data_IF_080087870313
#
_entry.id   IF_080087870313
#
_cell.length_a   1.000
_cell.length_b   1.000
_cell.length_c   1.000
_cell.angle_alpha   90.00
_cell.angle_beta   90.00
_cell.angle_gamma   90.00
#
_symmetry.space_group_name_H-M   'P 1'
#
loop_
_entity.id
_entity.type
_entity.pdbx_description
1 polymer ?
#
# COMPACT_ATOMS: atom_id res chain seq x y z
N UNK A 1 -28.32 47.79 62.14
CA UNK A 1 -26.92 47.60 62.18
C UNK A 1 -26.34 46.85 62.80
N UNK A 2 -25.68 45.68 62.71
CA UNK A 2 -24.76 45.87 60.76
C UNK A 2 -24.91 44.64 60.35
N UNK A 3 -24.54 44.72 59.33
CA UNK A 3 -24.62 43.23 58.09
C UNK A 3 -23.47 42.57 58.36
N UNK A 4 -22.95 41.17 58.77
CA UNK A 4 -22.12 40.56 58.75
C UNK A 4 -22.05 40.33 57.20
N UNK A 5 -20.63 40.38 56.22
CA UNK A 5 -20.23 39.68 55.23
C UNK A 5 -19.89 38.94 54.91
N UNK A 6 -20.72 37.85 54.14
CA UNK A 6 -20.13 36.80 53.65
C UNK A 6 -19.28 37.06 53.13
N UNK A 7 -17.78 36.94 52.87
CA UNK A 7 -16.92 36.90 52.46
C UNK A 7 -17.08 35.14 51.59
N UNK A 8 -17.43 35.58 50.25
CA UNK A 8 -17.55 35.05 49.09
C UNK A 8 -15.63 34.27 48.71
N UNK A 9 -15.90 33.13 49.44
CA UNK A 9 -14.26 32.00 49.39
C UNK A 9 -14.13 32.20 47.40
N UNK A 10 -13.56 32.81 46.79
CA UNK A 10 -13.57 32.18 45.56
C UNK A 10 -11.94 31.20 45.71
N UNK A 11 -12.28 30.26 45.07
CA UNK A 11 -11.72 28.85 45.09
C UNK A 11 -10.21 29.02 45.10
N UNK A 12 -9.22 29.52 45.77
CA UNK A 12 -8.22 29.25 45.55
C UNK A 12 -7.39 28.24 44.77
N UNK A 13 -6.95 28.84 43.79
CA UNK A 13 -6.19 28.26 42.75
C UNK A 13 -4.58 28.34 42.75
N UNK A 14 -3.67 26.70 43.33
CA UNK A 14 -2.60 26.94 43.59
C UNK A 14 -1.67 27.62 42.41
N UNK A 15 -0.71 28.02 42.58
CA UNK A 15 -0.08 29.15 41.82
C UNK A 15 0.82 27.92 40.59
N UNK A 16 1.26 26.89 41.00
CA UNK A 16 1.95 25.80 40.50
C UNK A 16 0.75 25.29 39.06
N UNK A 17 -0.12 25.50 39.58
CA UNK A 17 -1.89 25.10 38.50
C UNK A 17 -1.44 26.17 37.35
N UNK A 18 -1.60 28.01 38.21
CA UNK A 18 -1.80 29.16 37.21
C UNK A 18 -0.59 28.48 36.03
N UNK A 19 0.79 28.62 36.90
CA UNK A 19 2.05 28.16 36.11
C UNK A 19 2.08 26.96 34.50
N UNK A 20 1.65 26.20 35.00
CA UNK A 20 1.72 25.16 34.14
C UNK A 20 0.33 25.40 33.15
N UNK A 21 -1.06 25.90 33.11
CA UNK A 21 -1.73 26.62 32.83
C UNK A 21 -1.32 28.14 31.30
N UNK A 22 -0.24 28.69 32.19
CA UNK A 22 0.39 29.64 31.25
C UNK A 22 1.70 29.12 30.33
N UNK A 23 2.19 28.34 30.94
CA UNK A 23 2.35 27.23 29.94
C UNK A 23 2.44 26.73 28.57
N UNK A 24 1.23 26.06 28.62
CA UNK A 24 0.80 25.29 28.12
C UNK A 24 -0.48 26.29 27.11
N UNK A 25 -0.95 27.34 27.62
CA UNK A 25 -1.59 28.28 26.33
C UNK A 25 -0.07 28.86 25.85
N UNK A 26 0.84 29.32 26.24
CA UNK A 26 1.88 29.78 25.37
C UNK A 26 2.19 28.94 24.40
N UNK A 27 2.49 27.64 24.34
CA UNK A 27 2.54 26.59 23.88
C UNK A 27 1.73 25.78 22.86
N UNK A 28 0.66 26.26 22.78
CA UNK A 28 -0.77 25.90 21.87
C UNK A 28 -0.80 27.69 20.81
N UNK A 29 -0.37 28.31 21.31
CA UNK A 29 0.00 29.76 20.65
C UNK A 29 1.23 29.61 19.59
N UNK A 30 2.45 29.09 19.89
CA UNK A 30 3.16 28.50 19.42
C UNK A 30 3.32 27.68 18.30
N UNK A 31 2.40 26.81 18.76
CA UNK A 31 1.73 25.54 17.75
C UNK A 31 0.86 26.23 16.84
N UNK A 32 -0.29 27.13 17.05
CA UNK A 32 -0.55 27.84 15.93
C UNK A 32 0.01 28.53 14.71
N UNK A 33 1.01 29.31 15.70
CA UNK A 33 1.81 30.03 14.43
C UNK A 33 2.89 28.72 13.29
N UNK A 34 3.15 27.83 13.64
CA UNK A 34 4.04 26.75 13.44
C UNK A 34 2.93 25.72 12.22
N UNK A 35 1.47 25.59 12.76
CA UNK A 35 0.68 24.86 12.23
C UNK A 35 0.03 25.79 10.75
N UNK A 36 -0.41 27.21 11.30
CA UNK A 36 -0.85 28.15 10.35
C UNK A 36 0.35 27.77 8.96
N UNK A 37 1.55 28.15 9.22
CA UNK A 37 2.59 28.42 8.38
C UNK A 37 3.16 27.29 7.73
N UNK A 38 2.80 25.54 8.51
CA UNK A 38 2.58 24.79 7.50
C UNK A 38 1.28 24.56 6.90
N UNK A 39 0.57 25.05 6.95
CA UNK A 39 -0.58 24.78 6.01
C UNK A 39 -0.55 25.55 5.01
N UNK A 40 0.15 26.78 5.21
CA UNK A 40 0.20 27.91 3.90
C UNK A 40 0.93 26.81 2.47
N UNK A 41 1.87 26.21 3.25
CA UNK A 41 3.10 25.33 2.50
C UNK A 41 2.37 23.88 2.20
N UNK A 42 1.47 23.81 2.50
CA UNK A 42 0.94 22.42 2.43
C UNK A 42 -0.10 22.14 1.32
N UNK A 43 -0.14 22.94 0.21
CA UNK A 43 -0.89 22.76 -0.90
C UNK A 43 -0.54 20.96 -1.60
N UNK A 44 -1.57 21.02 -2.44
CA UNK A 44 -1.41 19.49 -2.58
C UNK A 44 -0.59 19.47 -3.81
N UNK A 45 -0.29 20.82 -4.54
CA UNK A 45 0.41 20.02 -5.45
C UNK A 45 1.95 20.78 -5.30
N UNK A 46 2.00 21.06 -4.11
CA UNK A 46 3.63 21.05 -3.41
C UNK A 46 3.40 19.92 -2.34
N UNK A 47 3.11 19.38 -2.08
CA UNK A 47 2.92 18.36 -1.35
C UNK A 47 3.26 17.03 -2.35
N UNK A 48 2.75 16.95 -4.15
CA UNK A 48 3.05 16.24 -4.81
C UNK A 48 4.58 15.99 -5.17
N UNK A 49 5.14 17.37 -5.06
CA UNK A 49 6.69 17.19 -5.35
C UNK A 49 7.49 16.81 -4.58
N UNK A 50 7.05 16.53 -3.45
CA UNK A 50 7.93 16.12 -1.91
C UNK A 50 7.74 14.54 -2.60
N UNK A 51 8.83 14.03 -2.18
CA UNK A 51 9.61 12.62 -2.05
C UNK A 51 8.43 11.45 -1.46
N UNK A 52 8.01 10.42 -1.59
CA UNK A 52 6.85 9.60 -1.08
C UNK A 52 7.05 9.56 0.48
N UNK A 53 7.92 9.51 1.02
CA UNK A 53 8.57 9.56 2.18
C UNK A 53 8.40 10.46 3.40
N UNK A 54 9.34 11.59 2.43
CA UNK A 54 8.79 12.80 3.35
C UNK A 54 7.22 13.45 3.42
N UNK A 55 6.53 13.19 2.21
CA UNK A 55 5.53 13.45 2.15
C UNK A 55 4.49 13.04 2.93
N UNK A 56 4.65 11.24 3.37
CA UNK A 56 3.91 10.71 4.57
C UNK A 56 4.32 10.81 5.54
N UNK A 57 6.06 11.46 6.02
CA UNK A 57 5.87 11.82 7.19
C UNK A 57 5.20 13.50 7.65
N UNK A 58 5.15 14.34 6.70
CA UNK A 58 4.26 15.84 6.81
C UNK A 58 3.25 15.67 6.78
N UNK A 59 2.71 14.78 6.44
CA UNK A 59 0.70 14.46 6.36
C UNK A 59 0.60 13.42 8.00
N UNK A 60 1.69 13.09 8.59
CA UNK A 60 1.67 11.95 9.49
C UNK A 60 1.61 13.00 11.05
N UNK A 61 2.50 13.84 10.68
CA UNK A 61 2.79 15.20 11.30
C UNK A 61 1.87 15.98 11.81
N UNK A 62 0.91 16.18 10.23
CA UNK A 62 -0.68 16.46 10.31
C UNK A 62 -1.45 16.23 11.02
N UNK A 63 -1.60 14.77 10.80
CA UNK A 63 -2.63 14.03 11.62
C UNK A 63 -2.46 14.14 13.48
N UNK A 64 -1.01 14.14 13.91
CA UNK A 64 -0.58 14.18 15.23
C UNK A 64 -0.94 15.63 15.44
N UNK A 65 -0.83 16.28 15.03
CA UNK A 65 -0.51 17.81 15.56
C UNK A 65 -2.32 18.08 15.64
N UNK A 66 -3.46 17.65 14.82
CA UNK A 66 -4.09 17.80 14.39
C UNK A 66 -4.97 16.69 15.79
N UNK A 67 -4.81 15.60 16.18
CA UNK A 67 -5.20 14.64 17.36
C UNK A 67 -4.48 15.36 18.92
N UNK A 68 -3.27 16.00 18.66
CA UNK A 68 -2.88 16.37 20.27
C UNK A 68 -4.02 17.69 20.66
N UNK A 69 -4.06 18.71 19.66
CA UNK A 69 -5.06 19.66 20.03
C UNK A 69 -6.38 18.95 20.10
N UNK A 70 -6.76 18.03 19.97
CA UNK A 70 -8.45 17.57 20.36
C UNK A 70 -8.41 17.07 21.32
N UNK A 71 -7.09 16.36 21.65
CA UNK A 71 -7.08 15.76 23.16
C UNK A 71 -6.70 16.64 24.35
N UNK A 72 -6.11 17.78 23.65
CA UNK A 72 -6.29 19.05 24.92
C UNK A 72 -7.68 19.35 25.21
N UNK A 73 -8.27 19.42 24.23
CA UNK A 73 -9.84 20.00 23.86
C UNK A 73 -10.59 19.14 25.11
N UNK A 74 -10.08 17.81 24.19
CA UNK A 74 -11.12 16.90 25.10
C UNK A 74 -10.71 17.35 26.90
N UNK A 75 -9.55 16.90 27.61
CA UNK A 75 -8.57 17.15 28.60
C UNK A 75 -9.35 18.27 29.39
N UNK A 76 -9.46 19.93 28.57
CA UNK A 76 -10.11 20.74 28.92
C UNK A 76 -11.35 21.23 29.32
N UNK A 77 -12.39 20.09 28.70
CA UNK A 77 -13.50 19.60 29.23
C UNK A 77 -14.14 18.49 30.20
N UNK A 78 -12.64 17.91 30.74
CA UNK A 78 -13.38 17.18 32.13
C UNK A 78 -12.65 15.75 30.83
N UNK A 79 -13.29 15.23 29.96
CA UNK A 79 -12.92 14.01 29.29
C UNK A 79 -11.28 13.66 29.01
N UNK A 80 -11.24 12.02 29.80
CA UNK A 80 -10.37 11.77 29.41
C UNK A 80 -10.04 11.45 28.00
N UNK A 81 -9.11 11.29 27.63
CA UNK A 81 -8.65 10.62 26.10
C UNK A 81 -9.28 9.13 25.81
N UNK A 82 -8.58 8.42 27.16
CA UNK A 82 -9.11 6.97 27.36
C UNK A 82 -10.64 6.47 26.72
N UNK A 83 -10.93 7.09 27.89
CA UNK A 83 -12.86 6.81 27.82
C UNK A 83 -13.12 7.79 26.54
N UNK A 84 -12.64 8.21 25.50
CA UNK A 84 -13.32 9.13 24.40
C UNK A 84 -13.20 8.03 23.22
N UNK A 85 -13.70 8.13 22.15
CA UNK A 85 -13.41 7.25 20.87
C UNK A 85 -12.26 7.85 20.10
N UNK A 86 -11.77 8.94 20.31
CA UNK A 86 -10.45 9.13 20.31
C UNK A 86 -9.05 8.30 20.60
N UNK A 87 -9.06 7.16 21.49
CA UNK A 87 -8.47 6.18 22.19
C UNK A 87 -7.80 5.59 20.53
N UNK A 88 -8.55 5.21 19.76
CA UNK A 88 -8.56 4.17 18.41
C UNK A 88 -8.01 4.93 17.53
N UNK A 89 -8.12 6.13 17.65
CA UNK A 89 -7.49 6.98 16.82
C UNK A 89 -6.07 7.87 17.28
N UNK A 90 -5.36 7.49 18.47
CA UNK A 90 -3.95 7.66 19.35
C UNK A 90 -3.45 5.82 18.65
N UNK A 91 -4.45 4.87 18.89
CA UNK A 91 -3.59 3.60 18.52
C UNK A 91 -3.36 3.71 16.92
N UNK A 92 -4.46 4.11 15.76
CA UNK A 92 -4.55 4.31 14.59
C UNK A 92 -2.84 4.99 14.35
N UNK A 93 -2.77 6.29 14.58
CA UNK A 93 -1.75 7.06 14.13
C UNK A 93 -0.51 6.44 14.72
N UNK A 94 -0.38 5.67 15.92
CA UNK A 94 0.84 4.60 16.55
C UNK A 94 1.56 3.81 15.44
N UNK A 95 0.32 2.99 15.02
CA UNK A 95 0.54 1.94 13.78
C UNK A 95 1.21 2.43 12.98
N UNK A 96 0.67 4.03 12.10
CA UNK A 96 1.05 4.45 11.34
C UNK A 96 2.64 5.09 11.30
N UNK A 97 3.02 5.17 12.05
CA UNK A 97 4.18 5.95 13.01
C UNK A 97 5.47 5.08 12.81
N UNK A 98 5.11 3.84 13.06
CA UNK A 98 5.68 2.35 13.69
C UNK A 98 6.06 2.03 11.74
N UNK A 99 4.77 1.70 11.59
CA UNK A 99 5.04 1.56 9.80
C UNK A 99 5.87 2.52 9.15
N UNK A 100 5.72 3.75 9.50
CA UNK A 100 6.84 4.82 8.48
C UNK A 100 8.19 4.72 9.37
N UNK A 101 8.43 4.47 10.27
CA UNK A 101 10.07 3.97 10.64
C UNK A 101 10.24 2.89 10.03
N UNK A 102 9.62 1.50 10.12
CA UNK A 102 10.35 0.47 9.23
C UNK A 102 10.61 1.30 7.67
N UNK A 103 9.84 2.10 7.13
CA UNK A 103 10.14 2.39 5.66
C UNK A 103 11.24 3.39 6.06
N UNK A 104 11.34 4.23 6.78
CA UNK A 104 12.94 5.14 7.13
C UNK A 104 13.77 3.90 7.36
N UNK A 105 14.20 3.12 8.15
CA UNK A 105 14.93 2.03 7.93
C UNK A 105 15.11 1.17 7.13
N UNK A 106 13.96 0.87 5.93
CA UNK A 106 14.56 0.52 4.93
C UNK A 106 15.00 1.14 3.87
N UNK A 107 14.91 2.14 3.70
CA UNK A 107 15.84 3.34 3.27
C UNK A 107 17.33 3.68 3.76
N UNK A 108 17.52 3.14 5.03
CA UNK A 108 18.94 3.51 5.23
C UNK A 108 19.36 2.13 5.36
N UNK A 109 18.99 0.90 5.20
CA UNK A 109 19.91 0.23 5.27
C UNK A 109 20.38 -0.34 4.00
N UNK A 110 21.67 -1.10 4.05
CA UNK A 110 22.58 -1.24 2.80
C UNK A 110 21.41 -2.12 1.66
N UNK A 111 21.34 -1.72 0.68
CA UNK A 111 20.80 -2.02 -0.20
C UNK A 111 20.22 -3.48 -0.61
N UNK A 112 19.52 -3.78 0.17
CA UNK A 112 18.91 -5.46 0.38
C UNK A 112 19.49 -6.03 -1.42
N UNK A 113 19.99 -7.21 -1.27
CA UNK A 113 20.20 -7.34 -2.93
C UNK A 113 19.08 -8.01 -3.44
N UNK A 114 18.90 -6.77 -4.29
CA UNK A 114 17.78 -6.22 -5.02
C UNK A 114 16.68 -7.89 -5.57
N UNK A 115 16.09 -7.60 -6.34
CA UNK A 115 15.10 -8.53 -6.88
C UNK A 115 16.15 -8.44 -8.15
N UNK A 116 16.37 -7.29 -8.72
CA UNK A 116 17.65 -7.84 -9.66
C UNK A 116 18.53 -8.63 -9.61
N UNK A 117 17.88 -9.49 -11.16
CA UNK A 117 18.86 -10.84 -11.31
C UNK A 117 20.43 -10.66 -11.43
N UNK A 118 21.53 -11.24 -10.87
CA UNK A 118 22.43 -10.76 -10.87
C UNK A 118 23.17 -11.63 -12.10
N UNK A 119 23.10 -10.91 -13.40
CA UNK A 119 23.63 -11.19 -14.65
C UNK A 119 24.12 -12.10 -14.75
N UNK A 120 25.73 -11.59 -13.81
CA UNK A 120 27.19 -12.51 -14.16
C UNK A 120 26.81 -13.98 -13.63
N UNK A 121 26.05 -14.21 -12.06
CA UNK A 121 25.71 -15.46 -11.65
C UNK A 121 25.08 -16.13 -12.26
N UNK A 122 23.86 -15.75 -12.88
CA UNK A 122 22.79 -16.11 -14.12
C UNK A 122 23.72 -16.78 -15.31
N UNK A 123 24.29 -16.08 -15.94
CA UNK A 123 25.49 -16.46 -16.55
C UNK A 123 25.82 -18.00 -16.55
N UNK A 124 26.78 -17.60 -15.57
CA UNK A 124 27.25 -19.07 -14.90
C UNK A 124 26.16 -20.29 -14.72
N UNK A 125 24.86 -20.02 -13.55
CA UNK A 125 23.91 -21.37 -13.85
C UNK A 125 23.99 -21.67 -15.34
N UNK A 126 23.87 -20.88 -16.11
CA UNK A 126 22.96 -21.10 -17.42
C UNK A 126 24.37 -21.97 -18.33
N UNK A 127 25.24 -21.49 -18.23
CA UNK A 127 26.58 -22.25 -18.69
C UNK A 127 26.89 -23.85 -18.22
N UNK A 128 26.58 -23.81 -16.82
CA UNK A 128 26.79 -24.90 -16.00
C UNK A 128 25.59 -25.83 -16.45
N UNK A 129 24.45 -25.32 -16.76
CA UNK A 129 22.75 -26.52 -16.53
C UNK A 129 22.68 -26.79 -18.17
N UNK A 130 23.59 -26.01 -18.96
CA UNK A 130 23.10 -26.41 -20.50
C UNK A 130 24.62 -26.97 -21.36
N UNK A 131 25.03 -27.90 -21.09
CA UNK A 131 26.62 -28.34 -21.77
C UNK A 131 26.44 -27.84 -23.15
N UNK A 132 25.18 -28.08 -24.16
CA UNK A 132 25.49 -27.80 -25.09
C UNK A 132 25.41 -26.43 -26.13
N UNK A 133 25.69 -25.60 -25.22
CA UNK A 133 25.53 -24.22 -25.89
C UNK A 133 26.28 -23.62 -26.55
N UNK A 134 26.35 -22.88 -28.21
CA UNK A 134 27.18 -22.58 -29.37
C UNK A 134 28.42 -21.92 -28.55
N UNK A 135 29.55 -21.47 -29.82
CA UNK A 135 30.19 -20.55 -29.37
C UNK A 135 29.50 -19.23 -28.73
N UNK A 136 28.66 -18.75 -30.06
CA UNK A 136 28.26 -17.90 -30.17
C UNK A 136 27.19 -17.12 -29.26
N UNK A 137 26.52 -18.50 -28.50
CA UNK A 137 25.40 -18.36 -27.63
C UNK A 137 26.11 -18.29 -26.34
N UNK A 138 27.50 -18.51 -25.78
CA UNK A 138 28.67 -18.74 -24.93
C UNK A 138 29.02 -17.04 -25.04
N UNK A 139 29.30 -16.62 -25.78
CA UNK A 139 29.73 -15.40 -26.26
C UNK A 139 28.33 -14.44 -26.09
N UNK A 140 27.53 -14.46 -26.72
CA UNK A 140 26.33 -14.02 -26.04
C UNK A 140 25.93 -13.18 -24.89
N UNK A 141 26.09 -14.67 -23.67
CA UNK A 141 25.66 -14.17 -22.67
C UNK A 141 27.07 -13.81 -22.02
N UNK A 142 27.51 -13.67 -22.52
CA UNK A 142 28.77 -13.33 -21.37
C UNK A 142 28.78 -11.58 -21.62
N UNK A 143 28.12 -11.06 -23.12
CA UNK A 143 28.41 -9.98 -22.98
C UNK A 143 27.20 -9.20 -22.57
N UNK A 144 26.35 -10.16 -22.03
CA UNK A 144 24.76 -9.17 -21.40
C UNK A 144 25.55 -9.95 -19.69
N UNK A 145 26.43 -10.32 -19.80
CA UNK A 145 26.36 -10.47 -18.15
C UNK A 145 27.57 -9.26 -17.91
N UNK A 146 27.95 -8.59 -18.64
CA UNK A 146 29.25 -7.57 -18.65
C UNK A 146 28.25 -5.97 -19.15
N UNK A 147 27.57 -6.03 -19.49
CA UNK A 147 26.39 -4.95 -20.01
C UNK A 147 26.32 -4.39 -21.14
N UNK A 148 27.66 -5.46 -21.93
CA UNK A 148 27.79 -4.46 -23.57
C UNK A 148 27.13 -4.43 -24.22
N UNK A 149 25.62 -5.13 -23.76
CA UNK A 149 24.49 -5.07 -25.03
C UNK A 149 23.79 -4.27 -24.71
N UNK A 150 23.08 -3.64 -25.71
CA UNK A 150 21.93 -2.46 -25.81
C UNK A 150 21.23 -2.62 -24.88
N UNK A 151 21.31 -1.84 -23.97
CA UNK A 151 20.16 -2.19 -22.82
C UNK A 151 18.86 -1.19 -23.52
N UNK A 152 18.02 -2.59 -23.93
CA UNK A 152 16.94 -2.49 -24.27
C UNK A 152 15.62 -1.64 -23.49
N UNK A 153 15.67 0.00 -23.27
CA UNK A 153 14.81 0.93 -22.21
C UNK A 153 13.66 0.11 -22.42
N UNK A 154 13.18 0.00 -21.04
CA UNK A 154 11.76 -0.45 -20.19
C UNK A 154 11.12 0.37 -21.52
N UNK A 155 11.28 1.94 -21.75
CA UNK A 155 10.23 2.08 -22.80
C UNK A 155 10.22 1.32 -24.56
N UNK A 156 11.01 0.80 -24.94
CA UNK A 156 10.73 -0.10 -25.90
C UNK A 156 9.79 -1.64 -26.08
N UNK A 157 9.46 -1.47 -24.64
CA UNK A 157 8.67 -3.41 -24.29
C UNK A 157 7.65 -2.62 -24.41
N UNK A 158 7.17 -1.54 -24.37
CA UNK A 158 5.46 -1.21 -24.48
C UNK A 158 5.44 -1.11 -26.08
N UNK A 159 6.04 -0.41 -26.30
CA UNK A 159 5.71 -0.55 -27.87
C UNK A 159 5.68 -1.79 -29.08
N UNK A 160 6.40 -2.93 -28.56
CA UNK A 160 6.27 -4.08 -29.06
C UNK A 160 5.09 -5.16 -28.47
N UNK A 161 5.26 -5.20 -26.90
CA UNK A 161 3.40 -5.93 -26.94
C UNK A 161 2.07 -5.27 -26.96
N UNK A 162 2.12 -3.72 -27.53
CA UNK A 162 0.79 -3.64 -28.46
C UNK A 162 0.84 -4.26 -29.88
N UNK A 163 1.81 -4.78 -30.47
CA UNK A 163 1.88 -4.86 -32.31
C UNK A 163 1.33 -6.99 -32.31
N UNK A 164 1.11 -7.33 -30.99
CA UNK A 164 0.98 -8.96 -31.39
C UNK A 164 -0.89 -9.29 -30.86
N UNK A 165 -1.71 -7.69 -30.93
CA UNK A 165 -2.96 -8.05 -31.14
C UNK A 165 -3.79 -6.96 -32.04
N UNK A 166 -3.24 -7.41 -33.29
CA UNK A 166 -4.06 -6.62 -34.15
C UNK A 166 -4.58 -7.90 -34.63
N UNK A 167 -5.57 -8.37 -33.96
CA UNK A 167 -6.77 -9.63 -34.46
C UNK A 167 -7.78 -8.63 -35.29
N UNK A 168 -8.21 -8.55 -36.26
CA UNK A 168 -9.07 -8.52 -37.10
C UNK A 168 -10.39 -8.15 -36.28
N UNK A 169 -11.32 -6.64 -36.88
CA UNK A 169 -12.80 -6.97 -36.18
C UNK A 169 -12.92 -5.88 -35.09
N UNK A 170 -13.45 -5.03 -35.62
CA UNK A 170 -14.32 -4.28 -34.30
C UNK A 170 -15.61 -4.99 -33.61
N UNK A 171 -15.27 -6.20 -33.63
CA UNK A 171 -16.01 -6.62 -32.30
C UNK A 171 -16.49 -6.02 -30.93
N UNK A 172 -17.66 -4.96 -30.82
CA UNK A 172 -17.63 -4.37 -29.58
C UNK A 172 -17.55 -5.34 -28.39
N UNK A 173 -16.97 -4.90 -27.25
CA UNK A 173 -16.89 -6.17 -25.87
C UNK A 173 -18.10 -6.53 -25.67
N UNK A 174 -19.05 -5.62 -25.66
CA UNK A 174 -20.43 -6.48 -25.73
C UNK A 174 -20.60 -7.42 -26.40
N UNK A 175 -20.58 -7.42 -27.97
CA UNK A 175 -20.91 -8.66 -28.42
C UNK A 175 -19.98 -9.66 -28.24
N UNK A 176 -18.82 -9.93 -28.06
CA UNK A 176 -17.89 -10.87 -27.48
C UNK A 176 -18.24 -11.44 -25.93
N UNK A 177 -18.76 -10.22 -25.25
CA UNK A 177 -19.38 -11.04 -23.79
C UNK A 177 -20.53 -12.04 -24.41
N UNK A 178 -21.87 -11.34 -24.86
CA UNK A 178 -22.62 -12.45 -25.47
C UNK A 178 -22.50 -13.42 -26.24
N UNK A 179 -21.43 -13.55 -26.82
CA UNK A 179 -20.76 -14.66 -27.35
C UNK A 179 -20.36 -15.57 -26.49
N UNK A 180 -19.56 -15.13 -25.46
CA UNK A 180 -19.50 -15.88 -24.53
C UNK A 180 -20.34 -16.58 -23.58
N UNK A 181 -21.56 -15.69 -23.46
CA UNK A 181 -22.04 -16.28 -22.31
C UNK A 181 -23.39 -17.08 -23.12
N UNK A 182 -23.51 -17.04 -24.44
CA UNK A 182 -24.82 -17.58 -25.21
C UNK A 182 -23.39 -19.10 -25.44
N UNK A 183 -22.60 -19.29 -25.54
CA UNK A 183 -21.12 -20.62 -25.64
C UNK A 183 -21.37 -21.02 -24.33
N UNK A 184 -21.11 -20.49 -22.93
CA UNK A 184 -21.07 -21.24 -22.17
C UNK A 184 -22.35 -21.55 -21.68
N UNK A 185 -23.80 -20.86 -22.01
CA UNK A 185 -25.56 -21.50 -21.65
C UNK A 185 -24.98 -23.12 -22.52
N UNK A 186 -24.88 -23.09 -23.73
CA UNK A 186 -24.85 -24.06 -24.74
C UNK A 186 -23.98 -25.53 -23.72
N UNK A 187 -22.75 -25.32 -23.15
CA UNK A 187 -21.70 -25.93 -22.28
C UNK A 187 -22.61 -26.78 -21.04
N UNK A 188 -23.21 -25.82 -20.88
CA UNK A 188 -24.23 -25.78 -19.34
C UNK A 188 -25.12 -26.81 -19.68
N UNK A 189 -26.16 -26.47 -20.56
CA UNK A 189 -27.61 -26.89 -20.72
C UNK A 189 -27.67 -27.99 -21.90
N UNK A 190 -26.39 -28.09 -22.56
CA UNK A 190 -26.29 -29.32 -23.82
C UNK A 190 -27.04 -28.89 -24.53
N UNK A 191 -26.84 -29.28 -25.95
CA UNK A 191 -27.31 -29.66 -26.96
C UNK A 191 -27.93 -31.38 -27.20
N UNK A 192 -29.30 -31.39 -27.39
CA UNK A 192 -30.20 -32.58 -26.98
C UNK A 192 -29.34 -33.91 -27.26
N UNK A 193 -28.18 -34.08 -27.67
CA UNK A 193 -27.41 -35.46 -27.62
C UNK A 193 -26.49 -35.36 -26.69
N UNK A 194 -26.87 -36.03 -26.07
CA UNK A 194 -26.41 -36.31 -24.27
C UNK A 194 -24.41 -36.81 -24.58
N UNK A 195 -23.93 -35.66 -23.74
CA UNK A 195 -22.68 -35.71 -23.92
C UNK A 195 -22.18 -34.39 -22.68
N UNK A 196 -22.46 -34.55 -21.49
CA UNK A 196 -22.14 -33.16 -20.91
C UNK A 196 -20.33 -33.44 -20.74
N UNK A 197 -20.01 -32.70 -21.20
CA UNK A 197 -18.23 -32.96 -21.01
C UNK A 197 -17.75 -31.78 -20.41
N UNK A 198 -17.86 -31.77 -18.68
CA UNK A 198 -17.52 -30.88 -17.92
C UNK A 198 -15.86 -31.64 -17.46
N UNK A 199 -15.70 -30.50 -16.67
CA UNK A 199 -14.14 -30.85 -15.50
C UNK A 199 -14.54 -31.82 -14.88
N UNK A 200 -15.74 -32.30 -14.37
CA UNK A 200 -16.16 -33.27 -13.09
C UNK A 200 -16.91 -34.67 -13.43
N UNK A 201 -16.25 -34.55 -15.00
CA UNK A 201 -16.45 -36.55 -14.83
C UNK A 201 -15.55 -37.10 -14.29
N UNK A 202 -16.05 -37.75 -13.30
CA UNK A 202 -15.19 -38.85 -12.78
C UNK A 202 -15.04 -39.91 -13.87
N UNK A 203 -13.77 -40.55 -14.10
CA UNK A 203 -13.78 -41.34 -15.16
C UNK A 203 -13.25 -42.65 -13.63
N UNK A 204 -14.12 -43.19 -13.57
CA UNK A 204 -14.12 -44.64 -12.92
C UNK A 204 -15.62 -45.63 -13.16
N UNK A 205 -15.52 -46.48 -14.41
CA UNK A 205 -16.13 -47.54 -14.68
C UNK A 205 -15.40 -48.64 -15.19
N UNK A 206 -14.53 -49.56 -14.90
CA UNK A 206 -14.19 -50.60 -15.27
C UNK A 206 -15.20 -51.47 -13.87
N UNK A 207 -16.18 -52.19 -14.63
CA UNK A 207 -16.89 -53.18 -13.75
C UNK A 207 -16.45 -54.67 -15.16
N UNK A 208 -15.57 -55.49 -14.31
CA UNK A 208 -15.32 -56.67 -14.93
C UNK A 208 -15.53 -57.37 -13.82
N UNK A 209 -16.27 -58.28 -13.64
CA UNK A 209 -16.95 -60.09 -12.98
C UNK A 209 -17.56 -60.41 -12.74
N UNK A 210 -18.84 -60.79 -13.84
CA UNK A 210 -19.79 -61.31 -13.35
C UNK A 210 -20.10 -62.92 -14.31
N UNK A 211 -18.86 -63.66 -13.50
CA UNK A 211 -18.66 -65.13 -14.25
C UNK A 211 -19.22 -65.82 -12.71
N UNK A 212 -20.36 -66.93 -12.30
CA UNK A 212 -20.48 -68.29 -12.05
C UNK A 212 -19.09 -68.71 -11.28
N UNK A 213 -19.12 -69.31 -10.01
CA UNK A 213 -19.91 -70.37 -9.31
C UNK A 213 -20.10 -69.92 -7.71
#
# INVERSE_FOLDING_TARGET
MAGEEGTDSAPFVPDAVVEVMQSTAQNVKELEAHVLEFLSLAEPDVLAELPPLQRAQSLLLLAKATLALFTVRLRCTGVHPDDHAVKSEIERLSWYEDKLERFMDLNKAPLRPSTTLNYRAATRFIEHSLPDLTSDQKQSMRDISRGVGQKIGYQDRGARKRMKYQSSGNQSVQAAAKDFLEKAARELLGDNNGGVKGPLCNANLDEDDMKAV
#
